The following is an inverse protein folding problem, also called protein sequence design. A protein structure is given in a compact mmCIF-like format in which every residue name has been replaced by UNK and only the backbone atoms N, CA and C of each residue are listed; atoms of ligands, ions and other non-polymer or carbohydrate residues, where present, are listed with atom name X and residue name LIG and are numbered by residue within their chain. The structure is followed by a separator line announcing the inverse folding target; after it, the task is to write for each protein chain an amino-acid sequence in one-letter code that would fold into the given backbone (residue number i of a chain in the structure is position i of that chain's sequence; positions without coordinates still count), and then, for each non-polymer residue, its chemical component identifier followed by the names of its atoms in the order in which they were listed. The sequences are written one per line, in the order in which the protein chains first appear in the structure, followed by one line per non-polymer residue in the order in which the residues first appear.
data_IF_198669456587
#
_entry.id   IF_198669456587
#
_cell.length_a   1.000
_cell.length_b   1.000
_cell.length_c   1.000
_cell.angle_alpha   90.00
_cell.angle_beta   90.00
_cell.angle_gamma   90.00
#
_symmetry.space_group_name_H-M   'P 1'
#
loop_
_entity.id
_entity.type
_entity.pdbx_description
1 polymer ?
#
# COMPACT_ATOMS: atom_id res chain seq x y z
N UNK A 1 -2.04 10.37 28.60
CA UNK A 1 -1.38 11.74 27.59
C UNK A 1 0.19 10.82 27.25
N UNK A 2 0.49 9.18 27.65
CA UNK A 2 1.88 9.09 27.45
C UNK A 2 2.56 8.52 26.53
N UNK A 3 1.75 7.95 25.21
CA UNK A 3 1.54 7.02 24.37
C UNK A 3 2.32 7.73 22.97
N UNK A 4 2.16 8.97 22.99
CA UNK A 4 2.22 9.41 21.83
C UNK A 4 3.77 9.74 20.96
N UNK A 5 4.54 9.63 22.07
CA UNK A 5 6.07 9.53 21.54
C UNK A 5 6.61 8.11 20.99
N UNK A 6 6.10 7.57 21.39
CA UNK A 6 6.38 5.93 21.26
C UNK A 6 6.05 6.08 19.73
N UNK A 7 4.65 6.09 19.60
CA UNK A 7 3.85 5.91 18.54
C UNK A 7 4.14 6.67 17.03
N UNK A 8 4.90 8.05 17.37
CA UNK A 8 5.09 8.88 15.92
C UNK A 8 7.02 8.21 16.02
N UNK A 9 7.76 7.94 16.95
CA UNK A 9 9.08 7.32 16.76
C UNK A 9 8.36 6.24 15.63
N UNK A 10 8.02 5.12 16.32
CA UNK A 10 7.48 3.79 15.50
C UNK A 10 7.24 4.59 13.74
N UNK A 11 6.23 5.27 13.98
CA UNK A 11 5.87 5.83 12.64
C UNK A 11 6.98 6.38 11.79
N UNK A 12 8.28 6.89 12.18
CA UNK A 12 9.24 7.67 11.31
C UNK A 12 10.15 6.59 11.14
N UNK A 13 9.88 5.44 11.83
CA UNK A 13 10.89 3.98 11.91
C UNK A 13 10.38 3.06 10.46
N UNK A 14 8.50 3.61 10.55
CA UNK A 14 8.17 2.51 9.59
C UNK A 14 8.43 3.40 8.15
N UNK A 15 7.91 5.02 8.11
CA UNK A 15 8.67 5.68 6.76
C UNK A 15 9.82 5.02 6.32
N UNK A 16 10.90 5.42 7.18
CA UNK A 16 12.04 5.29 6.77
C UNK A 16 12.75 3.78 6.06
N UNK A 17 11.95 2.91 6.86
CA UNK A 17 12.07 2.01 5.77
C UNK A 17 11.16 1.03 5.04
N UNK A 18 10.12 1.69 4.71
CA UNK A 18 9.14 1.53 3.49
C UNK A 18 9.95 2.67 1.90
N UNK A 19 10.31 3.64 2.76
CA UNK A 19 11.36 4.68 1.67
C UNK A 19 12.67 4.08 1.21
N UNK A 20 13.05 3.00 1.91
CA UNK A 20 14.69 2.40 1.74
C UNK A 20 14.00 0.88 0.80
N UNK A 21 13.07 0.45 0.98
CA UNK A 21 12.50 -0.79 0.66
C UNK A 21 11.99 -0.27 -0.75
N UNK A 22 11.33 0.82 -0.66
CA UNK A 22 10.39 1.07 -2.59
C UNK A 22 11.92 1.88 -2.92
N UNK A 23 12.59 2.61 -2.66
CA UNK A 23 13.57 3.27 -3.35
C UNK A 23 14.88 2.11 -4.16
N UNK A 24 14.92 1.29 -2.92
CA UNK A 24 16.04 0.10 -3.47
C UNK A 24 15.24 -0.47 -4.65
N UNK A 25 13.90 -1.24 -4.82
CA UNK A 25 13.64 -1.94 -5.61
C UNK A 25 13.09 -1.34 -6.78
N UNK A 26 12.68 -0.02 -7.04
CA UNK A 26 12.24 1.07 -8.22
C UNK A 26 13.48 0.97 -8.52
N UNK A 27 14.58 1.66 -7.78
CA UNK A 27 16.15 1.84 -8.91
C UNK A 27 16.53 0.45 -9.53
N UNK A 28 16.32 -1.18 -8.56
CA UNK A 28 16.76 -2.19 -9.17
C UNK A 28 16.16 -2.11 -10.73
N UNK A 29 14.66 -2.02 -10.58
CA UNK A 29 13.91 -1.98 -12.25
C UNK A 29 14.23 -0.89 -12.57
N UNK A 30 14.06 0.19 -12.52
CA UNK A 30 14.87 1.43 -13.42
C UNK A 30 16.11 0.70 -14.10
N UNK A 31 17.35 0.72 -13.55
CA UNK A 31 18.61 0.08 -13.86
C UNK A 31 18.53 -1.13 -15.04
N UNK A 32 17.59 -2.22 -14.77
CA UNK A 32 17.20 -3.36 -15.85
C UNK A 32 16.78 -2.73 -16.95
N UNK A 33 15.56 -1.44 -16.89
CA UNK A 33 14.94 -1.18 -17.95
C UNK A 33 15.91 0.13 -18.69
N UNK A 34 16.97 0.84 -18.18
CA UNK A 34 18.04 1.14 -18.61
C UNK A 34 19.41 0.29 -19.49
N UNK A 35 19.58 -1.17 -19.02
CA UNK A 35 20.18 -1.87 -19.45
C UNK A 35 20.14 -2.32 -20.33
N UNK A 36 18.41 -2.70 -20.83
CA UNK A 36 17.41 -3.29 -22.00
C UNK A 36 17.23 -2.08 -22.83
N UNK A 37 17.00 -0.77 -22.56
CA UNK A 37 17.24 0.18 -23.53
C UNK A 37 18.23 1.16 -23.93
N UNK A 38 19.42 0.34 -23.78
CA UNK A 38 21.01 0.53 -24.13
C UNK A 38 20.82 2.02 -23.69
N UNK A 39 20.30 2.60 -22.28
CA UNK A 39 20.63 4.12 -22.00
C UNK A 39 22.10 4.01 -20.75
N UNK A 40 23.06 4.82 -21.40
CA UNK A 40 24.05 5.02 -20.62
C UNK A 40 24.50 6.25 -19.59
N UNK A 41 23.27 6.94 -19.62
CA UNK A 41 23.21 8.45 -18.87
C UNK A 41 22.25 7.81 -18.52
N UNK A 42 21.77 8.35 -16.66
CA UNK A 42 20.73 8.32 -15.76
C UNK A 42 20.53 9.76 -15.46
N UNK A 43 19.34 10.56 -15.63
CA UNK A 43 19.66 11.90 -15.68
C UNK A 43 19.12 11.99 -13.92
N UNK A 44 19.94 13.00 -13.37
CA UNK A 44 19.63 13.38 -11.71
C UNK A 44 18.72 13.99 -12.09
N UNK A 45 17.97 14.65 -12.43
CA UNK A 45 16.27 15.31 -12.26
C UNK A 45 15.29 14.09 -12.40
N UNK A 46 15.65 12.95 -13.48
CA UNK A 46 14.53 11.68 -12.83
C UNK A 46 14.76 11.16 -12.31
N UNK A 47 15.91 11.04 -11.45
CA UNK A 47 16.37 10.24 -10.26
C UNK A 47 15.59 10.97 -8.96
N UNK A 48 15.73 12.63 -8.68
CA UNK A 48 15.18 13.15 -7.79
C UNK A 48 13.73 13.57 -8.15
N UNK A 49 12.66 12.69 -9.07
CA UNK A 49 11.37 13.08 -9.27
C UNK A 49 10.82 11.52 -9.09
N UNK A 50 11.85 10.36 -9.00
CA UNK A 50 11.46 9.00 -8.93
C UNK A 50 11.58 9.12 -6.83
N UNK A 51 12.62 9.69 -6.32
CA UNK A 51 12.48 9.22 -4.61
C UNK A 51 11.82 10.64 -4.21
N UNK A 52 10.98 11.46 -4.54
CA UNK A 52 9.79 11.87 -4.65
C UNK A 52 8.60 10.98 -4.46
N UNK A 53 8.20 10.39 -5.90
CA UNK A 53 7.51 10.00 -5.77
C UNK A 53 7.46 8.84 -4.30
N UNK A 54 8.30 8.01 -4.45
CA UNK A 54 8.47 7.45 -3.58
C UNK A 54 8.19 7.35 -1.84
N UNK A 55 8.79 8.84 -1.80
CA UNK A 55 8.60 9.50 -0.35
C UNK A 55 7.00 9.67 -0.26
N UNK A 56 6.46 10.32 -0.95
CA UNK A 56 4.98 10.91 -1.21
C UNK A 56 4.28 9.23 -1.10
N UNK A 57 4.37 8.58 -1.63
CA UNK A 57 3.52 7.18 -1.90
C UNK A 57 3.95 6.20 -0.39
N UNK A 58 5.21 6.33 0.13
CA UNK A 58 5.29 5.41 1.37
C UNK A 58 4.57 6.72 2.39
N UNK A 59 4.53 7.89 2.30
CA UNK A 59 3.94 8.77 3.36
C UNK A 59 2.33 8.31 3.45
N UNK A 60 1.70 8.65 1.92
CA UNK A 60 0.16 8.19 2.28
C UNK A 60 0.08 7.08 2.80
N UNK A 61 0.87 5.77 2.21
CA UNK A 61 0.63 4.18 3.14
C UNK A 61 0.56 4.74 4.16
N UNK A 62 1.67 5.07 4.67
CA UNK A 62 2.15 5.28 6.43
C UNK A 62 0.84 6.03 7.00
N UNK A 63 0.07 7.27 6.54
CA UNK A 63 -1.13 8.27 7.57
C UNK A 63 -2.16 7.16 7.37
N UNK A 64 -2.17 6.26 6.09
CA UNK A 64 -3.44 5.76 6.46
C UNK A 64 -3.77 4.38 7.23
N UNK A 65 -2.46 4.11 7.16
CA UNK A 65 -2.60 2.02 7.63
C UNK A 65 -1.85 2.32 9.02
N UNK A 66 -0.92 3.12 9.53
CA UNK A 66 -0.83 3.60 11.12
C UNK A 66 -1.86 3.63 11.68
N UNK A 67 -2.15 2.93 12.81
CA UNK A 67 -3.03 3.79 13.89
C UNK A 67 -2.84 4.69 14.42
N UNK A 68 -1.84 5.73 14.16
CA UNK A 68 -1.96 7.34 14.44
C UNK A 68 -2.94 7.98 14.46
N UNK A 69 -3.21 8.04 13.22
CA UNK A 69 -4.32 9.12 12.87
C UNK A 69 -5.66 8.35 12.57
N UNK A 70 -5.80 7.20 11.94
CA UNK A 70 -6.97 6.51 11.84
C UNK A 70 -7.35 5.42 12.74
N UNK A 71 -8.07 5.49 14.04
CA UNK A 71 -8.31 4.18 14.36
C UNK A 71 -9.30 3.12 14.60
N UNK A 72 -10.24 3.70 13.89
CA UNK A 72 -11.80 3.17 14.16
C UNK A 72 -12.03 2.72 12.17
N UNK A 73 -11.35 3.28 11.59
CA UNK A 73 -12.03 2.95 10.05
C UNK A 73 -11.25 1.11 10.08
N UNK A 74 -12.61 0.55 9.07
CA UNK A 74 -12.09 -1.05 8.52
C UNK A 74 -11.45 -1.29 7.90
N UNK A 75 -10.87 -2.48 7.86
CA UNK A 75 -9.20 -2.61 6.50
C UNK A 75 -9.83 -1.85 5.07
N UNK A 76 -11.39 -2.54 4.68
CA UNK A 76 -11.65 -1.80 3.71
C UNK A 76 -12.07 -0.44 3.31
N UNK A 77 -12.40 0.39 4.26
CA UNK A 77 -12.45 2.10 3.90
C UNK A 77 -10.91 2.33 3.97
N UNK A 78 -9.93 2.19 4.60
CA UNK A 78 -8.50 2.45 4.80
C UNK A 78 -8.01 1.95 3.29
N UNK A 79 -8.20 0.78 3.28
CA UNK A 79 -7.60 0.08 1.54
C UNK A 79 -8.79 1.44 0.40
N UNK A 80 -9.59 1.74 0.42
CA UNK A 80 -10.62 2.00 -0.93
C UNK A 80 -9.56 3.70 -0.44
N UNK A 81 -9.52 4.44 0.43
CA UNK A 81 -9.06 5.39 0.68
C UNK A 81 -7.48 5.58 0.43
N UNK A 82 -6.67 4.55 0.13
CA UNK A 82 -5.74 4.62 0.08
C UNK A 82 -5.33 4.78 -1.52
N UNK A 83 -6.11 3.65 -2.18
CA UNK A 83 -6.00 3.62 -3.39
C UNK A 83 -6.46 4.70 -4.18
N UNK A 84 -7.77 5.72 -3.74
CA UNK A 84 -7.77 6.83 -4.26
C UNK A 84 -6.72 7.63 -4.23
N UNK A 85 -6.47 8.23 -3.20
CA UNK A 85 -5.17 9.02 -2.70
C UNK A 85 -3.95 8.77 -3.52
N UNK A 86 -3.31 7.27 -3.44
CA UNK A 86 -2.48 6.79 -3.92
C UNK A 86 -2.99 7.55 -5.58
N UNK A 87 -3.76 6.98 -6.55
CA UNK A 87 -4.47 7.45 -7.52
C UNK A 87 -4.07 8.55 -7.82
N UNK A 88 -4.61 9.36 -7.28
CA UNK A 88 -4.62 11.16 -7.70
C UNK A 88 -3.22 11.19 -7.31
N UNK A 89 -2.34 11.14 -6.39
CA UNK A 89 -0.76 12.10 -6.25
C UNK A 89 0.01 11.15 -7.34
N UNK A 90 -0.41 9.29 -8.05
CA UNK A 90 0.16 8.92 -8.84
C UNK A 90 -0.15 10.30 -10.56
N UNK A 91 -1.30 10.04 -10.66
CA UNK A 91 -1.99 11.16 -11.72
C UNK A 91 -0.99 12.33 -11.88
N UNK A 92 -0.91 12.67 -10.87
CA UNK A 92 0.19 14.31 -10.82
C UNK A 92 1.48 13.98 -10.98
N UNK A 93 2.06 12.64 -10.25
CA UNK A 93 3.67 12.61 -10.80
C UNK A 93 4.00 12.28 -12.08
N UNK A 94 3.17 11.17 -12.69
CA UNK A 94 2.96 10.95 -13.82
C UNK A 94 3.36 11.82 -14.87
N UNK A 95 1.74 13.26 -14.49
CA UNK A 95 1.91 14.64 -15.41
C UNK A 95 3.16 14.97 -15.03
N UNK A 96 3.84 15.55 -13.93
CA UNK A 96 5.12 15.71 -13.55
C UNK A 96 6.28 15.27 -14.32
N UNK A 97 6.20 14.27 -14.18
CA UNK A 97 7.57 13.16 -15.03
C UNK A 97 6.94 13.35 -16.11
N UNK A 98 6.27 13.81 -17.24
CA UNK A 98 5.72 13.97 -18.66
C UNK A 98 5.73 12.43 -19.00
N UNK A 99 5.53 11.36 -18.53
CA UNK A 99 5.02 10.12 -18.67
C UNK A 99 3.64 9.86 -19.82
N UNK A 100 2.72 10.83 -19.65
CA UNK A 100 1.59 10.75 -20.22
C UNK A 100 1.25 11.96 -20.61
N UNK A 101 2.58 12.72 -21.90
CA UNK A 101 2.32 13.47 -22.40
C UNK A 101 2.65 13.11 -23.80
N UNK A 102 2.07 13.21 -24.83
CA UNK A 102 1.69 12.65 -26.45
C UNK A 102 0.41 12.38 -27.10
N UNK A 103 0.40 12.21 -27.60
CA UNK A 103 -0.72 11.48 -28.99
C UNK A 103 -1.32 9.90 -28.51
N UNK A 104 -2.19 9.95 -28.02
CA UNK A 104 -2.61 8.55 -27.59
C UNK A 104 -2.35 8.19 -26.28
N UNK A 105 -2.08 9.33 -25.45
CA UNK A 105 -2.29 9.67 -24.06
C UNK A 105 -3.50 9.06 -23.07
N UNK A 106 -4.53 9.53 -23.68
CA UNK A 106 -6.23 8.67 -23.21
C UNK A 106 -6.28 7.08 -23.79
N UNK A 107 -5.36 6.71 -24.31
CA UNK A 107 -5.83 4.76 -24.18
C UNK A 107 -4.62 4.47 -23.05
N UNK A 108 -3.40 5.32 -23.07
CA UNK A 108 -2.73 5.12 -21.43
C UNK A 108 -3.03 5.12 -20.46
N UNK A 109 -3.27 6.46 -20.52
CA UNK A 109 -4.71 6.48 -18.99
C UNK A 109 -5.66 5.59 -18.65
N UNK A 110 -6.50 4.94 -19.66
CA UNK A 110 -7.36 3.95 -19.83
C UNK A 110 -6.88 2.69 -19.42
N UNK A 111 -5.30 2.19 -19.85
CA UNK A 111 -4.90 1.01 -18.97
C UNK A 111 -4.61 1.31 -17.70
N UNK A 112 -3.87 2.87 -17.25
CA UNK A 112 -3.06 2.49 -15.83
C UNK A 112 -4.43 2.57 -14.99
N UNK A 113 -5.75 2.94 -15.31
CA UNK A 113 -6.77 2.94 -14.63
C UNK A 113 -7.42 1.04 -14.58
N UNK A 114 -7.23 0.89 -15.66
CA UNK A 114 -7.57 -0.84 -15.66
C UNK A 114 -6.42 -1.26 -14.52
N UNK A 115 -5.45 -1.30 -14.56
CA UNK A 115 -4.59 -1.59 -13.59
C UNK A 115 -4.99 -1.57 -12.09
N UNK A 116 -5.22 -0.30 -12.08
CA UNK A 116 -5.57 0.27 -10.69
C UNK A 116 -6.90 -0.36 -10.25
N UNK A 117 -7.52 -1.15 -11.26
CA UNK A 117 -8.93 -1.71 -10.72
C UNK A 117 -8.26 -3.17 -10.48
N UNK A 118 -7.66 -3.96 -11.61
CA UNK A 118 -7.40 -5.49 -11.34
C UNK A 118 -6.89 -5.49 -9.59
N UNK A 119 -5.97 -4.37 -9.57
CA UNK A 119 -5.14 -4.64 -8.14
C UNK A 119 -5.85 -4.49 -6.73
N UNK A 120 -6.81 -3.73 -7.19
CA UNK A 120 -8.02 -3.16 -6.19
C UNK A 120 -8.80 -4.36 -6.01
N UNK A 121 -9.19 -5.48 -6.74
CA UNK A 121 -10.17 -6.34 -7.18
C UNK A 121 -9.03 -7.59 -6.20
N UNK A 122 -7.77 -7.59 -6.55
CA UNK A 122 -6.75 -9.04 -5.80
C UNK A 122 -6.92 -8.60 -4.58
N UNK A 123 -6.54 -7.39 -3.92
CA UNK A 123 -6.50 -7.01 -2.78
C UNK A 123 -8.18 -7.34 -1.84
N UNK A 124 -8.84 -6.80 -2.23
CA UNK A 124 -10.26 -7.32 -1.58
C UNK A 124 -10.37 -8.86 -1.74
N UNK A 125 -9.99 -9.24 -2.56
CA UNK A 125 -10.14 -10.92 -2.88
C UNK A 125 -9.04 -11.62 -1.85
N UNK A 126 -8.04 -10.99 -1.55
CA UNK A 126 -6.82 -11.42 -0.41
C UNK A 126 -7.40 -11.20 0.25
N UNK A 127 -8.12 -10.00 1.12
CA UNK A 127 -8.93 -9.52 2.30
C UNK A 127 -10.16 -10.50 2.54
N UNK A 128 -11.11 -10.64 1.66
CA UNK A 128 -11.95 -11.53 2.10
C UNK A 128 -11.71 -12.85 2.17
N UNK A 129 -10.51 -13.58 1.54
CA UNK A 129 -10.01 -14.93 1.93
C UNK A 129 -9.32 -15.09 3.26
N UNK A 130 -8.79 -14.12 3.69
CA UNK A 130 -7.97 -13.99 4.87
C UNK A 130 -9.34 -13.31 6.36
N UNK A 131 -10.08 -12.67 5.52
CA UNK A 131 -10.91 -12.86 6.74
C UNK A 131 -12.07 -13.96 6.96
N UNK A 132 -12.69 -14.73 5.54
CA UNK A 132 -12.85 -16.15 6.13
C UNK A 132 -12.44 -16.68 7.07
N UNK A 133 -10.94 -16.85 6.85
CA UNK A 133 -9.84 -17.89 7.26
C UNK A 133 -10.33 -17.53 8.90
N UNK A 134 -9.76 -16.11 9.25
CA UNK A 134 -9.82 -15.50 10.64
C UNK A 134 -11.20 -15.89 11.19
N UNK A 135 -12.42 -15.33 10.42
CA UNK A 135 -13.74 -16.13 10.79
C UNK A 135 -13.76 -17.24 11.58
N UNK A 136 -13.53 -18.72 10.55
CA UNK A 136 -13.53 -19.71 11.01
C UNK A 136 -12.50 -19.76 12.16
N UNK A 137 -11.31 -19.62 12.62
CA UNK A 137 -10.65 -19.55 13.77
C UNK A 137 -11.31 -18.85 15.00
N UNK A 138 -12.32 -18.23 14.99
CA UNK A 138 -12.31 -17.79 16.03
C UNK A 138 -14.12 -18.32 16.08
N UNK A 139 -14.83 -18.36 15.15
CA UNK A 139 -15.78 -19.96 15.22
C UNK A 139 -15.57 -21.07 16.25
N UNK A 140 -14.47 -21.57 15.77
CA UNK A 140 -13.83 -22.64 15.95
C UNK A 140 -13.23 -22.93 17.43
N UNK A 141 -13.04 -21.32 18.21
CA UNK A 141 -12.26 -21.39 19.42
C UNK A 141 -13.74 -21.01 19.68
N UNK A 142 -14.33 -20.08 20.06
CA UNK A 142 -15.88 -20.31 20.42
C UNK A 142 -16.34 -21.79 21.01
N UNK A 143 -16.84 -22.80 19.85
CA UNK A 143 -17.38 -23.94 19.60
C UNK A 143 -16.72 -24.55 20.53
N UNK A 144 -14.62 -24.39 20.81
CA UNK A 144 -14.01 -24.94 22.06
C UNK A 144 -14.24 -24.49 23.24
N UNK A 145 -14.42 -23.42 23.55
CA UNK A 145 -15.21 -22.89 24.42
C UNK A 145 -16.37 -22.82 25.34
N UNK A 146 -17.37 -23.13 24.43
CA UNK A 146 -18.57 -23.50 24.59
C UNK A 146 -18.71 -24.83 25.12
N UNK A 147 -17.46 -26.06 24.22
CA UNK A 147 -17.75 -27.22 24.73
C UNK A 147 -17.26 -27.34 25.99
N UNK A 148 -15.73 -27.00 26.51
CA UNK A 148 -14.81 -27.02 27.53
C UNK A 148 -15.82 -26.44 28.78
N UNK A 149 -17.05 -25.69 28.45
CA UNK A 149 -18.11 -24.71 29.67
C UNK A 149 -18.96 -26.21 29.83
N UNK A 150 -19.62 -26.83 29.17
CA UNK A 150 -20.44 -27.73 29.11
C UNK A 150 -19.89 -28.76 29.37
N UNK A 151 -19.07 -29.08 29.49
CA UNK A 151 -17.83 -30.16 30.13
C UNK A 151 -17.72 -29.61 31.90
N UNK A 152 -17.41 -28.61 31.93
CA UNK A 152 -17.00 -27.85 33.14
C UNK A 152 -18.92 -28.26 34.33
N UNK A 153 -19.87 -27.59 33.17
CA UNK A 153 -21.07 -27.31 34.55
C UNK A 153 -21.84 -28.49 34.16
N UNK A 154 -21.75 -29.44 33.31
CA UNK A 154 -22.10 -31.08 33.40
C UNK A 154 -22.31 -32.18 34.15
N UNK A 155 -21.18 -31.84 35.24
CA UNK A 155 -21.27 -32.46 36.58
C UNK A 155 -22.07 -31.97 37.40
#
# INVERSE_FOLDING_TARGET
MKNNKNDIIKFFVWMRNGIAFCTTWLLIIWIAYCHISNQQQISVSMLTKLLFFVIGGVLIFNILFTKVFIKNWTFTKRLTCFMVLLSLYECLNFYWMGFFSGIGTFIQWLVFIGIICVLYFICIAIYQRYSNKQGEIYTQALIKYQQQRRNVNGK
#
